data_IF_831112659243
#
_entry.id   IF_831112659243
#
_cell.length_a   1.000
_cell.length_b   1.000
_cell.length_c   1.000
_cell.angle_alpha   90.00
_cell.angle_beta   90.00
_cell.angle_gamma   90.00
#
_symmetry.space_group_name_H-M   'P 1'
#
loop_
_entity.id
_entity.type
_entity.pdbx_description
1 polymer ?
#
# COMPACT_ATOMS: atom_id res chain seq x y z
N UNK A 1 -11.38 1.21 -11.19
CA UNK A 1 -11.13 0.99 -9.82
C UNK A 1 -10.47 -0.46 -10.11
N UNK A 2 -9.00 -0.98 -10.63
CA UNK A 2 -8.77 -1.97 -10.62
C UNK A 2 -8.76 -3.03 -9.39
N UNK A 3 -9.58 -4.08 -9.42
CA UNK A 3 -9.21 -5.72 -9.00
C UNK A 3 -7.92 -5.70 -9.26
N UNK A 4 -6.95 -5.86 -8.84
CA UNK A 4 -5.61 -6.49 -9.21
C UNK A 4 -6.09 -7.89 -8.31
N UNK A 5 -6.44 -8.88 -9.07
CA UNK A 5 -6.32 -10.25 -8.55
C UNK A 5 -5.52 -10.88 -7.96
N UNK A 6 -4.94 -11.57 -7.17
CA UNK A 6 -3.69 -12.68 -7.00
C UNK A 6 -4.09 -14.50 -6.74
N UNK A 7 -3.74 -14.58 -7.44
CA UNK A 7 -3.91 -15.89 -7.80
C UNK A 7 -2.41 -16.82 -7.66
N UNK A 8 -3.34 -18.01 -6.13
CA UNK A 8 -2.36 -18.73 -5.29
C UNK A 8 -2.64 -20.23 -5.51
N UNK A 9 -1.80 -20.92 -5.26
CA UNK A 9 -1.96 -22.75 -5.44
C UNK A 9 -1.10 -23.58 -4.79
N UNK A 10 -1.20 -24.70 -4.60
CA UNK A 10 -0.82 -25.52 -3.65
C UNK A 10 -0.61 -27.04 -4.59
N UNK A 11 0.22 -27.83 -4.37
CA UNK A 11 0.48 -29.08 -4.81
C UNK A 11 -1.12 -29.80 -5.44
N UNK A 12 -1.35 -28.92 -6.29
CA UNK A 12 -2.46 -28.92 -7.24
C UNK A 12 -4.06 -28.73 -6.20
N UNK A 13 -3.33 -27.91 -5.20
CA UNK A 13 -4.49 -27.00 -4.31
C UNK A 13 -4.28 -25.49 -5.19
N UNK A 14 -5.36 -25.07 -5.14
CA UNK A 14 -5.66 -23.98 -6.21
C UNK A 14 -6.41 -22.36 -4.98
N UNK A 15 -5.71 -21.27 -5.09
CA UNK A 15 -6.18 -20.42 -4.69
C UNK A 15 -6.56 -19.33 -5.29
N UNK A 16 -7.11 -18.27 -4.99
CA UNK A 16 -7.74 -16.73 -5.66
C UNK A 16 -7.81 -15.69 -4.34
N UNK A 17 -7.13 -15.05 -4.87
CA UNK A 17 -6.46 -13.81 -3.98
C UNK A 17 -7.67 -12.58 -4.56
N UNK A 18 -8.16 -12.14 -4.07
CA UNK A 18 -9.07 -10.67 -3.65
C UNK A 18 -8.44 -9.55 -3.29
N UNK A 19 -7.95 -8.41 -3.93
CA UNK A 19 -7.16 -7.40 -3.28
C UNK A 19 -7.89 -6.13 -3.10
N UNK A 20 -8.43 -5.30 -1.86
CA UNK A 20 -9.76 -4.28 -1.32
C UNK A 20 -8.02 -3.39 -1.09
N UNK A 21 -7.93 -2.02 -2.01
CA UNK A 21 -7.06 -1.46 -1.87
C UNK A 21 -6.23 -0.26 -2.08
N UNK A 22 -5.53 -0.04 -1.58
CA UNK A 22 -4.21 1.00 -2.39
C UNK A 22 -3.11 0.39 -2.86
N UNK A 23 -2.05 1.19 -3.41
CA UNK A 23 -0.98 0.58 -3.71
C UNK A 23 -0.44 -0.26 -2.86
N UNK A 24 -0.28 0.00 -1.06
CA UNK A 24 0.57 -1.08 -0.80
C UNK A 24 -0.12 -2.12 -0.36
N UNK A 25 -1.60 -2.31 -0.29
CA UNK A 25 -2.52 -3.49 -0.50
C UNK A 25 -1.85 -4.28 -1.76
N UNK A 26 -1.42 -3.48 -2.84
CA UNK A 26 -1.12 -4.32 -3.93
C UNK A 26 -0.26 -5.22 -3.83
N UNK A 27 0.84 -4.46 -3.26
CA UNK A 27 2.13 -4.77 -3.30
C UNK A 27 2.40 -5.61 -1.76
N UNK A 28 1.36 -6.15 -1.20
CA UNK A 28 1.25 -6.91 0.37
C UNK A 28 0.46 -8.40 -0.43
N UNK A 29 0.07 -7.97 -1.41
CA UNK A 29 -0.93 -9.01 -2.16
C UNK A 29 0.55 -9.44 -2.70
N UNK A 30 1.31 -9.19 -3.95
CA UNK A 30 2.15 -9.70 -3.85
C UNK A 30 3.44 -10.62 -3.18
N UNK A 31 3.21 -10.47 -2.18
CA UNK A 31 4.14 -10.91 -0.79
C UNK A 31 3.25 -12.28 -0.61
N UNK A 32 1.38 -12.36 -0.20
CA UNK A 32 0.67 -12.97 0.03
C UNK A 32 1.21 -14.31 -1.09
N UNK A 33 0.74 -13.73 -2.20
CA UNK A 33 0.99 -14.92 -3.19
C UNK A 33 2.30 -15.38 -3.39
N UNK A 34 3.93 -14.89 -2.91
CA UNK A 34 4.72 -15.13 -3.29
C UNK A 34 5.36 -16.39 -2.36
N UNK A 35 4.47 -15.87 -0.63
CA UNK A 35 4.74 -16.83 0.51
C UNK A 35 3.93 -18.27 -0.05
N UNK A 36 2.93 -18.13 -0.44
CA UNK A 36 2.50 -19.06 -1.14
C UNK A 36 2.67 -20.16 -1.93
N UNK A 37 3.02 -19.36 -2.87
CA UNK A 37 4.44 -19.70 -4.47
C UNK A 37 5.13 -20.97 -3.57
N UNK A 38 5.74 -19.88 -2.57
CA UNK A 38 6.90 -20.65 -1.71
C UNK A 38 6.55 -22.28 -1.27
N UNK A 39 5.26 -22.61 -0.80
CA UNK A 39 5.05 -23.31 0.47
C UNK A 39 4.79 -23.91 -0.55
N UNK A 40 4.48 -23.96 -2.02
CA UNK A 40 3.90 -25.04 -3.29
C UNK A 40 2.40 -24.79 -3.20
N UNK A 41 2.03 -23.76 -3.41
CA UNK A 41 0.61 -23.25 -4.10
C UNK A 41 0.53 -22.69 -5.34
N UNK A 42 -0.02 -23.08 -6.11
CA UNK A 42 -0.18 -22.53 -7.82
C UNK A 42 -1.14 -21.97 -8.28
N UNK A 43 -1.16 -20.30 -8.99
CA UNK A 43 -2.10 -19.61 -9.27
C UNK A 43 -3.58 -20.29 -9.92
N UNK A 44 -4.67 -19.56 -9.07
CA UNK A 44 -5.86 -19.95 -10.22
C UNK A 44 -6.80 -18.38 -10.29
N UNK A 45 -7.47 -18.96 -10.85
CA UNK A 45 -8.66 -17.73 -11.72
C UNK A 45 -9.86 -17.40 -10.79
N UNK A 46 -10.37 -16.31 -10.97
CA UNK A 46 -11.64 -16.01 -10.24
C UNK A 46 -12.31 -16.93 -10.91
N UNK A 47 -12.71 -17.56 -12.54
CA UNK A 47 -13.54 -18.44 -12.64
C UNK A 47 -13.37 -19.84 -12.16
N UNK A 48 -11.74 -20.34 -12.25
CA UNK A 48 -11.31 -21.55 -11.59
C UNK A 48 -12.08 -21.80 -10.11
N UNK A 49 -12.19 -20.75 -9.57
CA UNK A 49 -12.88 -20.81 -7.93
C UNK A 49 -14.27 -20.56 -7.96
N UNK A 50 -14.70 -20.32 -8.96
CA UNK A 50 -16.31 -20.78 -9.57
C UNK A 50 -16.57 -22.06 -9.72
N UNK A 51 -15.44 -22.30 -10.16
CA UNK A 51 -15.72 -24.23 -11.05
C UNK A 51 -15.32 -25.24 -10.28
N UNK A 52 -15.09 -25.15 -8.73
CA UNK A 52 -14.67 -25.65 -8.11
C UNK A 52 -13.26 -26.57 -7.83
N UNK A 53 -12.06 -25.99 -8.55
CA UNK A 53 -11.20 -26.28 -8.53
C UNK A 53 -10.21 -25.79 -7.58
N UNK A 54 -10.81 -24.70 -6.68
CA UNK A 54 -9.38 -23.95 -5.66
C UNK A 54 -9.61 -24.31 -4.45
N UNK A 55 -9.02 -24.77 -3.42
CA UNK A 55 -8.86 -25.12 -1.97
C UNK A 55 -8.39 -23.66 -0.97
N UNK A 56 -8.31 -22.37 -1.73
CA UNK A 56 -7.92 -21.42 -0.74
C UNK A 56 -8.04 -20.29 -1.78
N UNK A 57 -8.76 -19.62 -0.87
CA UNK A 57 -8.90 -18.02 -1.49
C UNK A 57 -8.42 -17.19 -0.21
N UNK A 58 -8.09 -16.32 -0.64
CA UNK A 58 -7.41 -14.92 0.02
C UNK A 58 -8.04 -13.81 -0.03
N UNK A 59 -8.55 -13.16 1.03
CA UNK A 59 -8.76 -11.83 0.90
C UNK A 59 -7.56 -10.76 1.46
N UNK A 60 -7.27 -10.03 0.85
CA UNK A 60 -6.57 -8.75 1.19
C UNK A 60 -6.92 -7.49 1.27
N UNK A 61 -7.53 -7.01 2.35
CA UNK A 61 -8.35 -5.64 2.67
C UNK A 61 -7.95 -4.46 3.16
N UNK A 62 -8.70 -3.06 2.73
CA UNK A 62 -8.35 -1.81 3.23
C UNK A 62 -8.94 -1.87 4.31
N UNK A 63 -8.90 -0.67 4.70
CA UNK A 63 -10.03 -0.07 6.28
C UNK A 63 -9.39 1.46 5.98
N UNK A 64 -9.24 1.69 4.98
CA UNK A 64 -9.06 3.59 4.34
C UNK A 64 -10.66 3.91 4.26
N UNK A 65 -11.79 2.89 3.83
CA UNK A 65 -12.84 3.61 2.74
C UNK A 65 -13.94 2.85 4.09
N UNK A 66 -14.90 3.81 4.66
CA UNK A 66 -16.38 3.27 5.04
C UNK A 66 -16.88 1.94 4.73
N UNK A 67 -17.10 1.83 2.98
CA UNK A 67 -17.59 1.06 2.47
C UNK A 67 -16.71 -0.38 2.05
N UNK A 68 -15.29 -0.54 2.82
CA UNK A 68 -14.46 -1.49 2.35
C UNK A 68 -14.71 -2.38 3.29
N UNK A 69 -15.23 -2.27 4.58
CA UNK A 69 -15.56 -3.25 5.44
C UNK A 69 -16.96 -4.07 5.18
N UNK A 70 -17.94 -3.05 4.90
CA UNK A 70 -19.32 -3.94 4.25
C UNK A 70 -19.22 -4.62 2.97
N UNK A 71 -18.11 -4.25 2.14
CA UNK A 71 -17.83 -4.79 1.05
C UNK A 71 -17.21 -6.47 1.10
N UNK A 72 -16.29 -5.97 2.28
CA UNK A 72 -15.45 -7.40 2.87
C UNK A 72 -16.57 -8.39 3.57
N UNK A 73 -17.54 -7.61 4.30
CA UNK A 73 -17.87 -9.02 4.84
C UNK A 73 -18.91 -9.08 4.05
N UNK A 74 -19.74 -8.58 3.02
CA UNK A 74 -20.74 -9.01 1.52
C UNK A 74 -19.92 -9.85 0.95
N UNK A 75 -18.86 -9.67 0.62
CA UNK A 75 -17.65 -11.06 -0.27
C UNK A 75 -17.47 -12.20 0.57
N UNK A 76 -17.04 -12.39 1.85
CA UNK A 76 -16.60 -13.67 2.88
C UNK A 76 -18.02 -13.85 2.89
N UNK A 77 -19.01 -13.14 2.95
CA UNK A 77 -20.64 -13.97 3.36
C UNK A 77 -21.30 -14.67 2.12
N UNK A 78 -20.89 -13.97 0.66
CA UNK A 78 -21.00 -14.83 -0.08
C UNK A 78 -20.39 -16.59 -0.07
N UNK A 79 -18.70 -16.04 0.29
CA UNK A 79 -18.06 -17.54 0.41
C UNK A 79 -18.78 -18.16 1.40
N UNK A 80 -19.10 -18.19 2.40
CA UNK A 80 -20.12 -19.41 3.11
C UNK A 80 -20.85 -20.05 2.68
N UNK A 81 -21.21 -20.00 1.73
CA UNK A 81 -22.40 -20.97 1.28
C UNK A 81 -20.82 -21.80 0.12
N UNK A 82 -20.09 -21.51 -0.34
CA UNK A 82 -18.85 -22.08 -0.93
C UNK A 82 -18.18 -22.87 0.13
N UNK A 83 -18.40 -22.79 1.24
CA UNK A 83 -17.53 -23.19 1.93
C UNK A 83 -18.18 -24.34 2.54
N UNK A 84 -19.78 -24.11 2.61
CA UNK A 84 -20.85 -25.40 3.09
C UNK A 84 -20.81 -26.44 2.06
N UNK A 85 -20.49 -26.34 0.27
CA UNK A 85 -20.62 -27.35 -0.50
C UNK A 85 -19.37 -27.55 -0.62
N UNK A 86 -17.99 -27.05 -0.23
CA UNK A 86 -17.01 -27.54 -0.10
C UNK A 86 -16.25 -27.37 1.21
N UNK A 87 -16.26 -28.47 2.06
CA UNK A 87 -16.00 -28.03 3.30
C UNK A 87 -14.54 -27.76 3.28
N UNK A 88 -13.19 -28.52 2.46
CA UNK A 88 -11.87 -28.04 2.13
C UNK A 88 -11.65 -26.91 1.89
N UNK A 89 -12.38 -26.42 1.52
CA UNK A 89 -11.88 -25.23 1.03
C UNK A 89 -11.81 -24.37 2.05
N UNK A 90 -10.39 -23.51 2.09
CA UNK A 90 -9.74 -22.92 2.91
C UNK A 90 -9.86 -21.01 2.71
N UNK A 91 -10.21 -20.37 3.68
CA UNK A 91 -10.80 -18.73 3.34
C UNK A 91 -9.91 -18.28 4.07
N UNK A 92 -9.17 -17.00 3.78
CA UNK A 92 -8.28 -16.62 4.67
C UNK A 92 -8.29 -14.78 4.39
N UNK A 93 -8.35 -14.52 5.69
CA UNK A 93 -8.74 -12.37 5.07
C UNK A 93 -7.17 -11.71 5.91
N UNK A 94 -6.53 -11.24 5.17
CA UNK A 94 -5.72 -10.09 5.86
C UNK A 94 -5.47 -8.63 5.30
N UNK A 95 -4.60 -7.22 5.96
CA UNK A 95 -4.86 -6.52 5.55
C UNK A 95 -5.12 -5.73 6.37
N UNK A 96 -5.34 -4.52 5.75
CA UNK A 96 -5.44 -3.16 7.28
C UNK A 96 -6.49 -3.36 8.20
N UNK A 97 -7.76 -3.86 7.32
CA UNK A 97 -9.15 -4.73 7.87
C UNK A 97 -8.99 -5.31 9.31
N UNK A 98 -8.17 -6.58 8.92
CA UNK A 98 -7.55 -7.53 9.81
C UNK A 98 -7.06 -7.22 10.95
N UNK A 99 -6.15 -6.43 10.79
CA UNK A 99 -5.13 -5.56 11.46
C UNK A 99 -6.14 -4.78 12.59
N UNK A 100 -7.71 -3.94 12.21
CA UNK A 100 -8.29 -3.51 12.81
C UNK A 100 -9.14 -4.24 13.55
N UNK A 101 -9.62 -5.70 13.02
CA UNK A 101 -10.99 -5.93 13.40
C UNK A 101 -10.64 -7.36 14.20
N UNK A 102 -9.41 -8.13 13.96
CA UNK A 102 -8.67 -9.06 14.30
C UNK A 102 -9.53 -10.42 15.03
N UNK A 103 -10.42 -10.57 15.37
CA UNK A 103 -11.06 -11.91 16.65
C UNK A 103 -12.31 -11.19 15.95
N UNK A 104 -12.97 -10.58 15.54
CA UNK A 104 -14.15 -9.80 15.42
C UNK A 104 -14.38 -10.22 14.00
N UNK A 105 -13.45 -10.93 13.25
CA UNK A 105 -13.55 -11.27 11.51
C UNK A 105 -13.95 -12.49 11.94
N UNK A 106 -13.26 -13.46 12.75
CA UNK A 106 -13.67 -15.23 13.16
C UNK A 106 -14.93 -14.84 13.90
N UNK A 107 -15.36 -14.66 14.58
CA UNK A 107 -16.72 -14.45 15.37
C UNK A 107 -18.00 -13.96 14.38
N UNK A 108 -17.90 -12.88 13.43
CA UNK A 108 -18.87 -12.54 12.42
C UNK A 108 -18.89 -13.74 11.48
N UNK A 109 -17.67 -13.98 10.82
CA UNK A 109 -17.66 -14.99 9.76
C UNK A 109 -16.57 -16.42 10.41
N UNK A 110 -17.66 -17.70 11.01
CA UNK A 110 -17.10 -18.41 11.81
C UNK A 110 -16.66 -19.32 10.32
N UNK A 111 -16.96 -19.35 9.58
CA UNK A 111 -16.45 -19.67 8.16
C UNK A 111 -14.67 -19.46 7.83
N UNK A 112 -14.24 -18.30 8.14
CA UNK A 112 -12.96 -18.23 7.82
C UNK A 112 -11.95 -19.10 8.73
N UNK A 113 -10.99 -19.38 7.63
CA UNK A 113 -9.84 -20.06 8.70
C UNK A 113 -8.69 -19.77 9.12
N UNK A 114 -8.47 -18.80 8.50
CA UNK A 114 -7.01 -18.02 8.96
C UNK A 114 -7.34 -16.26 8.77
N UNK A 115 -7.15 -15.55 10.05
CA UNK A 115 -7.03 -14.04 9.82
C UNK A 115 -5.55 -13.37 10.12
N UNK A 116 -4.80 -12.40 9.42
CA UNK A 116 -3.62 -11.97 10.02
C UNK A 116 -3.54 -10.39 9.55
N UNK A 117 -2.95 -10.14 10.26
CA UNK A 117 -2.01 -8.66 10.22
C UNK A 117 -1.12 -8.43 8.85
N UNK A 118 -1.42 -7.16 8.65
CA UNK A 118 -0.43 -6.30 7.61
C UNK A 118 1.50 -7.09 7.81
N UNK A 119 1.70 -7.38 9.04
CA UNK A 119 2.79 -7.94 9.57
C UNK A 119 2.85 -8.43 9.87
N UNK A 120 1.84 -10.21 9.34
CA UNK A 120 1.67 -11.72 9.47
C UNK A 120 1.71 -12.06 8.41
N UNK A 121 2.10 -11.73 6.82
CA UNK A 121 1.96 -11.97 5.45
C UNK A 121 2.94 -13.75 5.76
N UNK A 122 4.23 -13.78 6.34
CA UNK A 122 5.02 -14.98 6.48
C UNK A 122 3.81 -15.98 7.20
N UNK A 123 3.20 -15.51 7.94
CA UNK A 123 2.70 -17.04 8.90
C UNK A 123 1.55 -17.59 8.32
N UNK A 124 1.09 -16.71 7.10
CA UNK A 124 -0.17 -17.75 6.41
C UNK A 124 0.07 -19.09 6.37
N UNK A 125 1.14 -19.48 5.76
CA UNK A 125 1.19 -21.16 5.34
C UNK A 125 1.00 -21.73 6.70
N UNK A 126 1.25 -21.45 7.69
CA UNK A 126 1.21 -22.29 9.03
C UNK A 126 0.18 -21.90 9.67
N UNK A 127 -0.57 -20.30 9.51
CA UNK A 127 -2.10 -20.53 9.79
C UNK A 127 -3.02 -21.47 9.47
N UNK A 128 -3.05 -21.87 8.18
CA UNK A 128 -3.98 -22.62 7.07
C UNK A 128 -3.70 -23.86 7.63
N UNK A 129 -2.27 -24.09 7.91
CA UNK A 129 -1.97 -25.74 8.36
C UNK A 129 -2.56 -26.27 9.32
N UNK A 130 -2.33 -25.13 10.64
CA UNK A 130 -3.09 -24.67 12.16
C UNK A 130 -4.68 -25.16 11.91
N UNK A 131 -5.20 -24.20 11.15
CA UNK A 131 -6.70 -24.11 11.24
C UNK A 131 -7.11 -25.93 10.25
N UNK A 132 -6.51 -26.50 9.63
CA UNK A 132 -6.46 -27.35 8.87
C UNK A 132 -6.61 -28.76 10.37
N UNK A 133 -5.87 -28.39 10.61
CA UNK A 133 -5.43 -29.53 11.97
C UNK A 133 -6.47 -29.39 13.21
N UNK A 134 -6.68 -28.32 13.19
CA UNK A 134 -7.59 -27.92 15.01
C UNK A 134 -8.79 -27.84 14.46
N UNK A 135 -9.38 -27.25 13.02
CA UNK A 135 -10.82 -27.47 12.51
C UNK A 135 -11.24 -25.78 12.97
N UNK A 136 -10.41 -25.12 13.13
CA UNK A 136 -10.95 -23.46 14.04
C UNK A 136 -10.31 -22.43 13.54
N UNK A 137 -10.79 -21.68 13.46
CA UNK A 137 -10.28 -20.49 12.95
C UNK A 137 -9.26 -20.05 13.68
N UNK A 138 -7.90 -19.37 12.98
CA UNK A 138 -6.89 -19.16 13.58
C UNK A 138 -6.38 -17.39 13.16
N UNK A 139 -6.18 -17.10 14.20
CA UNK A 139 -6.03 -15.50 14.00
C UNK A 139 -4.68 -15.12 14.67
N UNK A 140 -3.68 -14.49 13.49
CA UNK A 140 -3.14 -13.49 14.14
C UNK A 140 -2.28 -12.38 13.68
N UNK A 141 -2.59 -11.47 14.87
CA UNK A 141 -2.74 -9.58 14.14
C UNK A 141 -1.31 -9.45 15.57
N UNK A 142 -0.05 -9.47 14.69
CA UNK A 142 1.19 -8.65 16.03
C UNK A 142 1.23 -7.08 15.76
N UNK A 143 1.34 -6.12 16.59
CA UNK A 143 0.91 -5.33 16.99
C UNK A 143 2.85 -4.64 16.59
N UNK A 144 3.85 -5.40 16.36
CA UNK A 144 5.35 -5.15 16.43
C UNK A 144 5.41 -5.81 15.30
N UNK A 145 6.33 -5.04 14.21
CA UNK A 145 7.21 -5.76 13.00
C UNK A 145 8.70 -5.95 13.48
N UNK A 146 7.92 -7.47 13.46
CA UNK A 146 9.72 -8.12 13.17
C UNK A 146 10.03 -8.30 11.93
N UNK A 147 9.66 -8.19 11.20
CA UNK A 147 10.55 -8.45 9.51
C UNK A 147 9.60 -7.25 8.80
N UNK A 148 10.34 -6.76 7.69
CA UNK A 148 9.69 -6.02 6.45
C UNK A 148 8.91 -6.54 5.42
N UNK A 149 7.93 -6.95 5.62
CA UNK A 149 6.96 -7.82 4.43
C UNK A 149 7.96 -8.39 2.89
N UNK A 150 8.52 -6.70 2.44
CA UNK A 150 9.35 -6.71 1.55
C UNK A 150 10.87 -7.93 1.18
N UNK A 151 10.93 -8.38 2.81
CA UNK A 151 11.72 -9.68 2.69
C UNK A 151 11.20 -10.70 2.13
N UNK A 152 9.83 -11.43 2.43
CA UNK A 152 9.16 -11.90 1.83
C UNK A 152 9.08 -12.29 0.37
N UNK A 153 9.23 -13.39 -0.27
CA UNK A 153 9.24 -13.86 -1.69
C UNK A 153 8.06 -12.96 -2.53
N UNK A 154 8.00 -12.48 -3.68
CA UNK A 154 7.02 -11.91 -4.24
C UNK A 154 6.83 -12.52 -5.74
N UNK A 155 5.14 -12.99 -6.15
CA UNK A 155 4.74 -13.19 -6.85
C UNK A 155 4.33 -11.75 -7.71
N UNK A 156 5.14 -10.95 -8.63
CA UNK A 156 4.80 -9.95 -9.43
C UNK A 156 3.52 -9.72 -10.55
N UNK A 157 2.88 -9.26 -10.30
CA UNK A 157 1.52 -9.11 -11.39
C UNK A 157 2.24 -8.43 -12.45
N UNK A 158 3.17 -7.83 -12.25
CA UNK A 158 3.96 -7.40 -13.62
C UNK A 158 5.08 -7.70 -13.96
N UNK A 159 5.52 -7.86 -15.25
CA UNK A 159 6.82 -8.07 -15.49
C UNK A 159 7.93 -6.95 -16.15
N UNK A 160 7.00 -5.80 -16.18
CA UNK A 160 7.63 -4.21 -16.92
C UNK A 160 7.61 -3.49 -15.62
N UNK A 161 6.78 -3.48 -14.85
CA UNK A 161 6.43 -2.44 -13.56
C UNK A 161 6.92 -2.74 -12.11
N UNK A 162 7.64 -2.34 -11.29
CA UNK A 162 7.53 -3.24 -9.93
C UNK A 162 7.14 -2.49 -8.90
N UNK A 163 6.31 -2.52 -7.64
CA UNK A 163 6.25 -1.66 -6.30
C UNK A 163 7.37 -1.95 -5.93
N UNK A 164 8.49 -1.47 -5.19
CA UNK A 164 9.44 -1.27 -4.12
C UNK A 164 8.98 -0.85 -2.87
N UNK A 165 9.01 -1.08 -1.81
CA UNK A 165 8.66 -0.22 -0.75
C UNK A 165 9.52 0.08 -0.33
N UNK A 166 9.77 1.37 0.52
CA UNK A 166 10.95 1.51 1.65
C UNK A 166 11.03 2.05 2.39
N UNK A 167 9.45 2.32 3.02
CA UNK A 167 9.21 2.25 4.72
C UNK A 167 7.60 1.94 4.83
N UNK A 168 7.17 1.95 6.38
CA UNK A 168 6.19 1.03 6.29
C UNK A 168 5.78 1.96 7.55
N UNK A 169 4.58 2.20 7.89
CA UNK A 169 3.81 3.00 8.86
C UNK A 169 3.97 4.99 8.99
N UNK A 170 3.90 5.50 9.53
CA UNK A 170 3.63 6.66 9.48
C UNK A 170 3.66 7.30 10.95
N UNK A 171 4.55 8.30 10.96
CA UNK A 171 4.11 9.09 11.99
C UNK A 171 3.82 10.45 12.51
N UNK A 172 2.95 10.44 11.25
CA UNK A 172 2.03 11.81 11.43
C UNK A 172 0.96 11.20 11.98
N UNK A 173 0.18 12.29 12.81
CA UNK A 173 -1.00 12.24 13.61
C UNK A 173 -2.46 13.15 12.83
N UNK A 174 -2.48 12.65 11.24
CA UNK A 174 -3.99 13.67 10.29
C UNK A 174 -4.74 12.78 11.15
N UNK A 175 -5.91 13.83 11.87
CA UNK A 175 -6.86 13.08 12.65
C UNK A 175 -8.05 12.16 11.24
N UNK A 176 -7.65 12.28 10.11
CA UNK A 176 -8.49 11.83 9.14
C UNK A 176 -8.21 9.98 8.62
N UNK A 177 -6.67 9.99 9.23
CA UNK A 177 -5.64 8.85 8.55
C UNK A 177 -5.44 7.33 9.61
N UNK A 178 -5.83 6.43 9.34
CA UNK A 178 -6.10 4.93 10.15
C UNK A 178 -4.69 4.50 9.64
N UNK A 179 -3.73 4.87 9.25
CA UNK A 179 -2.32 4.26 9.03
C UNK A 179 -1.50 4.16 9.94
N UNK A 180 -1.46 5.23 11.24
CA UNK A 180 -0.93 4.88 11.89
C UNK A 180 -1.37 3.22 13.26
N UNK A 181 -2.82 3.05 13.28
CA UNK A 181 -3.34 1.93 13.83
C UNK A 181 -2.89 0.96 13.10
N UNK A 182 -3.46 0.51 11.75
CA UNK A 182 -2.93 -0.64 11.13
C UNK A 182 -1.30 -0.63 10.37
N UNK A 183 -0.99 0.24 9.89
CA UNK A 183 0.63 0.04 10.11
C UNK A 183 1.43 -0.04 10.72
N UNK A 184 1.48 0.73 12.06
CA UNK A 184 2.08 1.14 13.17
C UNK A 184 2.83 2.70 12.55
N UNK A 185 3.76 2.31 13.62
CA UNK A 185 4.67 3.83 13.24
C UNK A 185 5.77 3.62 12.28
N UNK A 186 6.15 4.63 11.48
CA UNK A 186 7.59 4.31 10.07
C UNK A 186 8.52 3.73 10.83
N UNK A 187 9.08 3.09 9.76
CA UNK A 187 10.20 2.24 9.70
C UNK A 187 10.67 1.85 8.32
N UNK A 188 11.68 2.39 8.14
CA UNK A 188 12.53 2.56 6.81
C UNK A 188 13.27 1.09 6.60
N UNK A 189 13.42 0.81 5.48
CA UNK A 189 14.24 -0.08 5.15
C UNK A 189 15.67 0.48 4.85
N UNK A 190 16.89 -0.70 4.98
CA UNK A 190 17.99 -0.14 4.45
C UNK A 190 18.27 0.14 3.03
N UNK A 191 18.84 1.36 2.69
CA UNK A 191 18.93 1.53 1.42
C UNK A 191 19.73 0.88 0.38
N UNK A 192 20.69 -0.41 1.13
CA UNK A 192 21.27 -1.00 0.58
C UNK A 192 20.03 -2.47 -0.20
N UNK A 193 19.34 -2.46 0.63
CA UNK A 193 18.51 -3.43 0.42
C UNK A 193 16.98 -3.18 -0.52
N UNK A 194 16.74 -1.94 -0.70
CA UNK A 194 15.84 -1.82 -1.27
C UNK A 194 16.78 -1.47 -3.01
N UNK A 195 18.06 -0.91 -2.90
CA UNK A 195 18.39 -1.23 -4.30
C UNK A 195 18.98 -2.32 -5.14
N UNK A 196 19.23 -3.47 -3.84
CA UNK A 196 19.40 -4.61 -4.27
C UNK A 196 18.33 -4.95 -4.94
N UNK A 197 17.03 -5.04 -4.04
CA UNK A 197 15.70 -5.51 -4.85
C UNK A 197 15.40 -4.96 -6.09
N UNK A 198 15.56 -3.47 -6.26
CA UNK A 198 15.26 -2.55 -7.71
C UNK A 198 16.25 -3.47 -8.59
N UNK A 199 17.57 -3.72 -8.31
CA UNK A 199 18.43 -4.52 -9.23
C UNK A 199 17.53 -6.02 -9.76
N UNK A 200 17.39 -6.64 -8.82
CA UNK A 200 16.68 -7.79 -9.05
C UNK A 200 15.21 -7.56 -9.71
N UNK A 201 14.94 -6.94 -9.76
CA UNK A 201 13.59 -6.16 -10.54
C UNK A 201 14.14 -6.18 -12.34
N UNK A 202 14.70 -5.44 -12.24
CA UNK A 202 15.33 -5.14 -13.43
C UNK A 202 15.89 -6.95 -14.11
N UNK A 203 16.44 -7.43 -13.06
CA UNK A 203 17.00 -8.20 -13.95
C UNK A 203 16.18 -9.29 -14.58
N UNK A 204 15.04 -9.23 -13.89
CA UNK A 204 13.65 -10.13 -14.26
C UNK A 204 13.09 -8.85 -15.31
N UNK A 205 13.24 -8.13 -15.88
CA UNK A 205 12.75 -7.76 -16.88
C UNK A 205 12.09 -6.68 -16.56
N UNK A 206 12.13 -5.67 -15.19
CA UNK A 206 11.05 -4.47 -15.05
C UNK A 206 11.87 -3.11 -15.62
N UNK A 207 11.24 -2.04 -16.49
CA UNK A 207 11.54 -1.32 -16.96
C UNK A 207 11.52 0.25 -15.96
N UNK A 208 10.08 -0.28 -14.95
CA UNK A 208 9.72 0.66 -13.83
C UNK A 208 9.61 0.08 -12.63
N UNK A 209 9.88 1.02 -11.96
CA UNK A 209 9.94 0.78 -10.22
C UNK A 209 8.70 2.72 -9.95
N UNK A 210 8.11 1.75 -8.74
CA UNK A 210 7.55 2.84 -7.86
C UNK A 210 7.81 2.58 -6.14
N UNK A 211 8.66 3.50 -5.59
CA UNK A 211 8.73 3.53 -4.42
C UNK A 211 7.43 3.77 -3.61
N UNK A 212 7.56 2.77 -2.55
CA UNK A 212 5.99 3.01 -1.94
C UNK A 212 6.17 3.12 -0.53
N UNK A 213 5.52 3.98 -0.06
CA UNK A 213 5.64 4.62 1.32
C UNK A 213 4.03 5.13 2.10
N UNK A 214 4.24 5.53 3.41
CA UNK A 214 2.73 6.12 3.50
C UNK A 214 3.26 7.33 3.89
N UNK A 215 4.35 7.96 3.85
CA UNK A 215 5.21 9.11 3.53
C UNK A 215 6.37 9.23 3.42
N UNK A 216 6.45 8.77 2.06
CA UNK A 216 7.88 8.58 1.29
C UNK A 216 9.08 9.07 1.00
N UNK A 217 8.58 10.52 1.79
CA UNK A 217 9.61 11.45 1.34
C UNK A 217 10.34 11.45 2.69
N UNK A 218 9.69 11.26 3.95
CA UNK A 218 10.58 10.65 5.55
C UNK A 218 11.41 10.04 5.56
N UNK A 219 11.72 9.31 4.49
CA UNK A 219 12.52 7.99 3.94
C UNK A 219 14.24 8.64 5.02
N UNK A 220 14.23 7.68 5.65
CA UNK A 220 15.65 8.21 6.50
C UNK A 220 15.49 9.23 7.59
N UNK A 221 14.86 9.63 7.95
CA UNK A 221 14.41 10.11 8.80
C UNK A 221 15.12 10.13 10.27
N UNK A 222 14.48 8.77 10.52
CA UNK A 222 14.52 7.76 11.52
C UNK A 222 15.76 7.24 11.69
N UNK A 223 16.74 7.56 10.97
CA UNK A 223 18.05 7.17 11.40
C UNK A 223 18.95 8.61 11.07
N UNK A 224 18.35 9.28 10.65
CA UNK A 224 18.29 11.07 11.14
C UNK A 224 19.57 11.52 9.86
N UNK A 225 19.44 10.84 8.69
CA UNK A 225 19.30 11.03 7.52
C UNK A 225 18.43 12.54 6.51
N UNK A 226 17.95 13.49 7.00
CA UNK A 226 17.01 13.97 5.89
C UNK A 226 17.02 14.28 4.52
N UNK A 227 18.13 13.55 3.84
CA UNK A 227 18.78 13.52 2.62
C UNK A 227 18.32 12.22 1.98
N UNK A 228 18.10 11.12 2.73
CA UNK A 228 18.34 10.05 2.06
C UNK A 228 17.65 9.45 1.22
N UNK A 229 16.18 10.43 0.73
CA UNK A 229 15.04 9.94 0.16
C UNK A 229 15.67 10.54 -1.26
N UNK A 230 16.64 11.42 -1.62
CA UNK A 230 16.98 12.26 -2.54
C UNK A 230 18.10 11.53 -2.94
N UNK A 231 18.58 11.20 -1.76
CA UNK A 231 19.81 10.22 -1.98
C UNK A 231 19.59 9.07 -2.78
N UNK A 232 18.52 8.29 -2.36
CA UNK A 232 18.03 7.34 -3.23
C UNK A 232 17.21 7.51 -4.62
N UNK A 233 17.04 8.23 -4.48
CA UNK A 233 16.30 8.66 -6.01
C UNK A 233 17.47 8.85 -6.84
N UNK A 234 18.70 9.40 -6.45
CA UNK A 234 19.86 9.43 -7.51
C UNK A 234 20.60 8.02 -7.46
N UNK A 235 20.78 7.37 -5.99
CA UNK A 235 21.26 5.89 -6.30
C UNK A 235 19.92 5.08 -7.57
N UNK A 236 18.96 5.18 -7.38
CA UNK A 236 18.08 4.69 -8.59
C UNK A 236 18.32 5.00 -10.23
N UNK A 237 19.15 6.61 -10.34
CA UNK A 237 19.30 6.80 -11.22
C UNK A 237 20.44 5.90 -11.74
N UNK A 238 21.25 5.38 -11.07
CA UNK A 238 22.44 4.96 -11.40
C UNK A 238 22.32 3.20 -12.15
N UNK A 239 21.51 3.04 -11.84
CA UNK A 239 20.66 1.22 -12.27
C UNK A 239 20.16 1.14 -13.24
N UNK A 240 21.23 0.65 -14.26
CA UNK A 240 21.48 0.38 -15.81
C UNK A 240 20.36 -0.52 -15.70
N UNK A 241 19.45 -0.49 -16.81
CA UNK A 241 18.15 -0.65 -17.66
C UNK A 241 17.34 -0.41 -16.85
N UNK A 242 17.13 0.26 -15.80
CA UNK A 242 15.95 0.79 -15.34
C UNK A 242 15.80 2.24 -15.80
N UNK A 243 14.20 2.17 -16.67
CA UNK A 243 14.08 3.49 -17.76
C UNK A 243 13.09 4.57 -16.45
N UNK A 244 12.25 3.62 -15.90
CA UNK A 244 11.57 4.99 -15.02
C UNK A 244 11.58 4.50 -13.40
N UNK A 245 11.54 5.88 -12.73
CA UNK A 245 11.90 5.49 -11.46
C UNK A 245 9.89 6.70 -10.96
N UNK A 246 9.45 6.02 -10.11
CA UNK A 246 7.74 6.86 -9.51
C UNK A 246 8.24 6.65 -7.89
N UNK A 247 7.35 7.00 -7.54
CA UNK A 247 7.10 7.28 -5.51
C UNK A 247 5.45 7.88 -5.36
N UNK A 248 5.25 7.26 -4.54
CA UNK A 248 4.08 7.47 -3.83
C UNK A 248 3.93 8.02 -2.65
N UNK A 249 2.48 8.86 -2.52
CA UNK A 249 2.47 9.07 -0.76
C UNK A 249 3.68 10.36 -0.12
N UNK A 250 4.02 11.22 -1.04
CA UNK A 250 4.88 12.51 -0.38
C UNK A 250 3.84 13.34 0.22
N UNK A 251 5.00 13.77 1.41
CA UNK A 251 3.72 14.70 2.25
C UNK A 251 5.13 16.03 2.08
N UNK A 252 4.25 16.66 1.76
CA UNK A 252 4.32 18.54 1.34
C UNK A 252 5.38 19.19 2.45
N UNK A 253 4.74 18.78 3.95
CA UNK A 253 6.05 18.88 4.97
C UNK A 253 7.37 18.46 5.15
N UNK A 254 7.77 17.82 4.38
CA UNK A 254 9.06 17.15 3.97
C UNK A 254 9.26 17.16 2.49
N UNK A 255 8.51 17.66 1.73
CA UNK A 255 9.33 17.93 0.53
C UNK A 255 10.25 19.22 0.03
N UNK A 256 11.16 18.57 0.48
CA UNK A 256 12.77 19.61 0.26
C UNK A 256 13.33 19.96 -1.02
N UNK A 257 14.02 21.27 -1.42
CA UNK A 257 14.76 21.52 -2.23
C UNK A 257 15.60 20.67 -3.04
N UNK A 258 16.13 19.73 -1.73
CA UNK A 258 17.09 18.85 -2.45
C UNK A 258 16.08 17.47 -2.71
N UNK A 259 15.02 17.28 -2.89
CA UNK A 259 13.98 16.15 -3.51
C UNK A 259 13.79 16.69 -4.40
N UNK A 260 13.80 17.72 -4.70
CA UNK A 260 12.98 18.70 -6.19
C UNK A 260 14.61 18.84 -7.23
N UNK A 261 15.32 18.74 -6.96
CA UNK A 261 17.03 18.72 -7.08
C UNK A 261 16.82 17.31 -7.91
N UNK A 262 16.90 16.20 -6.64
CA UNK A 262 16.84 15.04 -7.08
C UNK A 262 16.11 14.76 -8.42
N UNK A 263 14.93 14.96 -8.02
CA UNK A 263 13.51 14.68 -9.52
C UNK A 263 14.22 15.47 -10.76
N UNK A 264 14.69 16.80 -10.62
CA UNK A 264 14.81 17.43 -11.79
C UNK A 264 16.57 16.81 -12.38
N UNK A 265 17.43 16.33 -11.79
CA UNK A 265 18.58 16.13 -12.05
C UNK A 265 18.80 14.98 -12.55
N UNK A 266 18.06 13.68 -12.05
CA UNK A 266 18.18 12.14 -12.17
C UNK A 266 16.98 11.88 -13.72
N UNK A 267 17.61 11.59 -14.57
CA UNK A 267 16.70 11.39 -15.68
C UNK A 267 16.04 10.24 -16.29
N UNK A 268 15.99 9.47 -15.36
CA UNK A 268 14.86 8.24 -15.10
C UNK A 268 13.94 8.66 -14.23
N UNK A 269 14.27 9.30 -13.15
CA UNK A 269 13.02 9.99 -12.12
C UNK A 269 11.95 10.90 -12.96
N UNK A 270 10.79 10.19 -12.99
CA UNK A 270 9.38 10.38 -13.75
C UNK A 270 9.28 11.94 -13.31
N UNK A 271 9.00 13.05 -13.86
CA UNK A 271 8.16 14.65 -13.34
C UNK A 271 6.69 14.43 -13.03
N UNK A 272 6.51 13.19 -12.80
CA UNK A 272 4.88 13.32 -12.14
C UNK A 272 5.03 12.78 -10.56
N UNK A 273 4.08 13.97 -10.16
CA UNK A 273 3.95 13.66 -8.61
C UNK A 273 2.73 14.07 -8.31
N UNK A 274 1.56 12.76 -7.56
CA UNK A 274 0.66 12.94 -7.02
C UNK A 274 0.89 13.69 -5.49
N UNK A 275 0.46 14.95 -5.34
CA UNK A 275 0.83 15.99 -3.97
C UNK A 275 -0.56 16.29 -2.64
N UNK A 276 -0.69 15.45 -2.26
CA UNK A 276 -2.13 16.00 -1.81
C UNK A 276 -2.17 16.79 -0.86
N UNK A 277 -3.24 17.78 -1.70
CA UNK A 277 -3.24 19.44 -0.86
C UNK A 277 -4.09 19.28 0.73
N UNK A 278 -5.21 18.16 0.80
CA UNK A 278 -6.11 18.01 1.22
C UNK A 278 -7.31 19.26 1.49
N UNK A 279 -7.00 20.52 1.51
CA UNK A 279 -8.03 21.35 2.02
C UNK A 279 -6.77 22.62 1.27
N UNK A 280 -7.71 23.33 1.18
CA UNK A 280 -6.90 25.03 0.35
C UNK A 280 -7.40 26.21 1.42
N UNK A 281 -7.97 25.68 2.99
CA UNK A 281 -8.18 26.21 4.03
C UNK A 281 -7.31 25.64 5.05
N UNK A 282 -6.24 27.27 5.30
CA UNK A 282 -5.63 26.50 6.38
C UNK A 282 -6.26 26.46 8.00
N UNK A 283 -7.35 26.76 8.28
CA UNK A 283 -8.39 26.25 9.26
C UNK A 283 -8.17 25.01 9.15
N UNK A 284 -9.14 24.85 8.10
CA UNK A 284 -8.89 23.22 7.68
C UNK A 284 -7.97 22.65 7.83
N UNK A 285 -6.86 22.67 7.59
CA UNK A 285 -5.54 21.86 7.62
C UNK A 285 -5.09 21.60 8.89
N UNK A 286 -4.99 22.87 9.80
CA UNK A 286 -5.19 22.78 11.00
C UNK A 286 -5.80 21.55 12.04
N UNK A 287 -6.98 21.76 11.74
CA UNK A 287 -8.16 20.69 12.36
C UNK A 287 -7.70 19.42 11.54
N UNK A 288 -7.25 19.28 10.21
CA UNK A 288 -7.04 17.98 9.88
C UNK A 288 -5.85 17.50 10.71
N UNK A 289 -4.58 18.12 11.35
CA UNK A 289 -3.57 18.12 11.70
C UNK A 289 -2.26 18.17 10.45
N UNK A 290 -2.52 18.76 9.90
CA UNK A 290 -1.57 18.88 8.47
C UNK A 290 -0.59 19.94 8.83
N UNK A 291 0.77 19.14 8.37
CA UNK A 291 2.10 19.71 9.31
C UNK A 291 2.09 21.43 8.23
N UNK A 292 1.52 21.78 6.73
CA UNK A 292 1.87 22.68 6.22
C UNK A 292 0.73 23.64 6.30
N UNK A 293 1.10 24.40 5.46
CA UNK A 293 -0.08 25.94 5.57
C UNK A 293 -0.75 25.78 3.70
N UNK A 294 -1.57 26.73 3.21
CA UNK A 294 -1.58 26.43 1.63
C UNK A 294 -0.36 27.56 0.99
N UNK A 295 0.08 28.22 1.67
CA UNK A 295 0.86 29.43 1.09
C UNK A 295 2.49 28.64 1.31
N UNK A 296 2.76 27.38 1.94
CA UNK A 296 3.79 26.40 1.45
C UNK A 296 3.62 25.67 0.87
N UNK A 297 2.32 25.21 0.37
CA UNK A 297 2.18 23.83 -0.90
C UNK A 297 2.06 24.98 -1.73
N UNK A 298 1.65 26.14 -1.85
CA UNK A 298 2.00 26.72 -3.50
C UNK A 298 3.39 26.72 -3.76
N UNK A 299 4.23 27.53 -2.70
CA UNK A 299 5.83 27.76 -2.72
C UNK A 299 6.70 26.16 -3.30
N UNK A 300 5.98 24.88 -2.71
CA UNK A 300 6.89 24.07 -3.08
C UNK A 300 6.45 23.68 -4.77
N UNK A 301 4.93 24.17 -5.14
CA UNK A 301 4.59 23.72 -6.14
C UNK A 301 5.49 24.81 -7.62
N UNK A 302 5.65 25.98 -7.20
CA UNK A 302 6.51 27.33 -7.98
C UNK A 302 7.72 26.66 -7.99
N UNK A 303 8.12 26.29 -6.90
CA UNK A 303 9.66 25.67 -7.23
C UNK A 303 9.82 24.22 -7.96
N UNK A 304 8.60 23.43 -8.06
CA UNK A 304 8.69 22.18 -8.77
C UNK A 304 8.73 22.34 -10.21
N UNK A 305 7.18 23.76 -10.17
CA UNK A 305 7.88 24.19 -11.55
C UNK A 305 8.57 24.87 -12.27
N UNK A 306 9.26 25.18 -11.89
CA UNK A 306 10.47 26.14 -12.06
C UNK A 306 12.04 25.17 -12.32
N UNK A 307 11.96 23.91 -11.45
CA UNK A 307 13.05 22.88 -11.71
C UNK A 307 12.48 22.48 -12.89
N UNK A 308 11.29 22.12 -13.10
CA UNK A 308 10.42 21.09 -13.95
C UNK A 308 9.62 21.43 -14.54
N UNK A 309 9.63 22.36 -15.60
CA UNK A 309 8.50 22.77 -16.62
C UNK A 309 7.50 21.88 -16.99
N UNK A 310 7.58 20.94 -17.14
CA UNK A 310 7.12 19.49 -17.56
C UNK A 310 6.19 18.78 -16.46
N UNK A 311 6.40 19.26 -15.47
CA UNK A 311 5.80 18.20 -14.34
C UNK A 311 4.54 18.03 -14.17
N UNK A 312 3.68 16.65 -13.98
CA UNK A 312 2.61 16.35 -14.00
C UNK A 312 1.98 16.01 -12.52
N UNK A 313 1.06 17.30 -11.55
CA UNK A 313 1.07 17.07 -10.41
C UNK A 313 -0.61 16.49 -10.68
N UNK A 314 -0.96 15.97 -9.86
CA UNK A 314 -2.32 15.84 -9.48
C UNK A 314 -2.06 15.45 -7.77
N UNK A 315 -3.62 15.87 -7.08
CA UNK A 315 -3.68 16.28 -5.91
C UNK A 315 -5.21 15.74 -5.33
N UNK A 316 -5.28 15.07 -3.80
CA UNK A 316 -6.46 14.42 -3.01
C UNK A 316 -6.88 16.10 -2.40
N UNK A 317 -8.77 16.04 -2.56
CA UNK A 317 -8.63 17.25 -1.69
C UNK A 317 -10.26 16.68 -0.67
N UNK A 318 -10.23 16.98 0.62
CA UNK A 318 -11.05 16.10 1.39
C UNK A 318 -12.16 17.11 1.31
N UNK A 319 -13.33 17.32 1.05
CA UNK A 319 -14.79 18.41 1.20
C UNK A 319 -15.48 17.52 1.54
N UNK A 320 -16.11 18.61 2.86
CA UNK A 320 -16.85 18.59 3.87
C UNK A 320 -16.94 17.51 5.30
N UNK A 321 -15.41 17.91 5.26
CA UNK A 321 -14.31 17.90 6.74
C UNK A 321 -15.48 18.65 7.50
N UNK A 322 -15.52 17.77 9.21
CA UNK A 322 -16.19 18.53 9.92
C UNK A 322 -15.89 19.34 10.23
N UNK A 323 -16.90 20.60 10.45
CA UNK A 323 -17.00 21.98 10.88
C UNK A 323 -16.21 22.99 9.38
N UNK A 324 -15.83 22.21 8.43
CA UNK A 324 -15.50 23.22 6.74
C UNK A 324 -16.69 24.38 6.57
N UNK A 325 -17.01 25.59 6.06
CA UNK A 325 -17.45 25.94 6.25
C UNK A 325 -17.84 26.38 4.34
N UNK A 326 -18.93 26.94 3.44
CA UNK A 326 -18.77 27.40 2.56
C UNK A 326 -17.76 28.17 2.05
N UNK A 327 -16.78 29.08 2.65
CA UNK A 327 -16.04 30.26 2.76
C UNK A 327 -14.76 29.02 2.76
N UNK A 328 -14.35 28.25 3.61
CA UNK A 328 -13.50 27.10 3.90
C UNK A 328 -13.29 26.59 2.27
N UNK A 329 -14.09 26.17 1.59
CA UNK A 329 -14.34 25.56 0.24
C UNK A 329 -14.12 26.02 -0.94
N UNK A 330 -14.54 27.63 -0.77
CA UNK A 330 -13.99 28.41 -1.69
C UNK A 330 -12.65 28.80 -1.65
N UNK A 331 -12.05 28.90 -0.31
CA UNK A 331 -10.88 28.64 -0.56
C UNK A 331 -9.84 27.61 -1.14
N UNK A 332 -10.35 26.29 -0.88
CA UNK A 332 -10.44 25.44 -1.62
C UNK A 332 -10.09 25.32 -3.25
N UNK A 333 -11.23 25.86 -3.76
CA UNK A 333 -11.47 26.11 -5.14
C UNK A 333 -10.60 27.13 -5.87
N UNK A 334 -10.64 27.90 -5.18
CA UNK A 334 -9.33 29.27 -5.45
C UNK A 334 -8.05 28.60 -5.33
N UNK A 335 -7.71 27.69 -4.52
CA UNK A 335 -6.16 27.76 -4.75
C UNK A 335 -6.34 26.08 -6.10
N UNK A 336 -7.23 25.31 -6.09
CA UNK A 336 -7.17 24.75 -7.26
C UNK A 336 -7.25 25.14 -8.53
N UNK A 337 -7.77 26.38 -8.76
CA UNK A 337 -7.13 26.96 -10.10
C UNK A 337 -5.97 27.55 -10.41
N UNK A 338 -5.66 27.85 -8.96
CA UNK A 338 -4.23 28.85 -9.08
C UNK A 338 -2.74 27.56 -9.10
N UNK A 339 -3.26 26.31 -8.65
CA UNK A 339 -2.06 25.21 -8.35
C UNK A 339 -2.38 24.44 -9.89
N UNK A 340 -3.35 24.50 -10.52
CA UNK A 340 -3.22 24.01 -11.85
C UNK A 340 -3.65 22.59 -11.99
N UNK A 341 -3.69 21.82 -11.21
CA UNK A 341 -3.44 20.49 -11.36
C UNK A 341 -3.81 19.52 -12.68
#
# INVERSE_FOLDING_TARGET
>A
GDQLEIEAVANVTHGVGHTLGCQMNVHDSERIAGVLEDDGYVPATEEQALDKDVDLIVMNTCAVRENAAERMYGTIGLWAQMKRERPNLQIAVGGCMAQLDRQKIAKKAPWVDAVFGTKNIGSLPQLLDQARVLGSAQVEVADKLDYFPSQLPAARASRVSSWVSISIGCNNTCTFCIVPTTRGKEHDRRPGDILAEIRQCVDNGAKEVTLLGQNVNSFGYGIGDRYAFSKLLRACGEIEGLERVRFTSPHPAAFTDDVIAAMAETPNVMHQLHFPLQSGSDRILRAMRRSYRSAKFMDILDKIRAAMPDAQISTDIIVGFPGETEEDFQRTMEMVREARF
#
